data_IF_517091842476
#
_entry.id   IF_517091842476
#
_cell.length_a   1.000
_cell.length_b   1.000
_cell.length_c   1.000
_cell.angle_alpha   90.00
_cell.angle_beta   90.00
_cell.angle_gamma   90.00
#
_symmetry.space_group_name_H-M   'P 1'
#
loop_
_entity.id
_entity.type
_entity.pdbx_description
1 polymer ?
#
# COMPACT_ATOMS: atom_id res chain seq x y z
N UNK A 1 -26.66 -63.40 -38.54
CA UNK A 1 -27.41 -62.46 -39.51
C UNK A 1 -26.43 -61.17 -38.95
N UNK A 2 -26.35 -60.20 -39.08
CA UNK A 2 -25.48 -59.05 -39.10
C UNK A 2 -26.83 -57.89 -39.24
N UNK A 3 -27.07 -56.93 -38.76
CA UNK A 3 -28.06 -55.84 -38.30
C UNK A 3 -26.81 -54.68 -38.41
N UNK A 4 -26.73 -53.91 -39.73
CA UNK A 4 -26.21 -52.85 -39.96
C UNK A 4 -27.17 -51.38 -39.35
N UNK A 5 -26.54 -50.84 -38.33
CA UNK A 5 -27.18 -48.90 -37.81
C UNK A 5 -26.65 -48.19 -38.69
N UNK A 6 -27.75 -47.30 -39.64
CA UNK A 6 -27.69 -46.20 -40.46
C UNK A 6 -27.62 -45.16 -40.04
N UNK A 7 -26.71 -44.61 -39.78
CA UNK A 7 -27.07 -42.79 -39.40
C UNK A 7 -27.41 -42.28 -40.10
N UNK A 8 -28.20 -41.06 -40.30
CA UNK A 8 -28.91 -40.19 -40.93
C UNK A 8 -28.02 -39.14 -40.46
N UNK A 9 -27.04 -38.38 -41.45
CA UNK A 9 -26.78 -36.82 -40.37
C UNK A 9 -27.70 -35.85 -41.02
N UNK A 10 -28.43 -35.06 -39.81
CA UNK A 10 -29.51 -34.51 -39.71
C UNK A 10 -28.98 -32.88 -39.79
N UNK A 11 -29.15 -32.39 -41.55
CA UNK A 11 -28.72 -31.20 -42.23
C UNK A 11 -29.75 -30.02 -41.60
N UNK A 12 -28.55 -29.16 -40.63
CA UNK A 12 -29.24 -27.83 -40.48
C UNK A 12 -28.88 -26.79 -41.31
N UNK A 13 -30.10 -26.61 -42.14
CA UNK A 13 -29.61 -25.35 -43.15
C UNK A 13 -30.08 -24.01 -42.16
N UNK A 14 -28.95 -23.90 -42.05
CA UNK A 14 -29.05 -21.84 -41.70
C UNK A 14 -29.37 -21.13 -42.70
N UNK A 15 -30.03 -20.58 -42.61
CA UNK A 15 -30.86 -19.44 -43.82
C UNK A 15 -30.48 -17.99 -43.14
N UNK A 16 -28.90 -17.71 -44.05
CA UNK A 16 -28.66 -16.34 -43.92
C UNK A 16 -29.64 -15.32 -44.87
N UNK A 17 -30.47 -14.94 -43.80
CA UNK A 17 -31.02 -13.55 -44.38
C UNK A 17 -30.75 -12.21 -44.32
N UNK A 18 -29.74 -11.88 -45.15
CA UNK A 18 -28.75 -11.02 -45.44
C UNK A 18 -29.93 -9.47 -45.42
N UNK A 19 -30.37 -9.02 -44.45
CA UNK A 19 -31.26 -7.71 -43.89
C UNK A 19 -30.07 -6.54 -44.50
N UNK A 20 -29.73 -6.04 -45.58
CA UNK A 20 -29.31 -4.87 -45.68
C UNK A 20 -30.15 -3.68 -45.19
N UNK A 21 -29.83 -3.21 -43.87
CA UNK A 21 -30.40 -2.26 -43.69
C UNK A 21 -29.39 -0.68 -44.17
N UNK A 22 -29.73 0.07 -44.98
CA UNK A 22 -29.85 1.20 -45.29
C UNK A 22 -30.15 2.26 -44.36
N UNK A 23 -28.67 1.98 -43.95
CA UNK A 23 -28.48 3.38 -42.44
C UNK A 23 -28.83 5.06 -43.17
N UNK A 24 -29.71 5.25 -42.69
CA UNK A 24 -30.40 6.44 -42.02
C UNK A 24 -28.82 7.40 -41.72
N UNK A 25 -28.34 8.25 -41.86
CA UNK A 25 -27.24 9.31 -41.67
C UNK A 25 -28.45 10.00 -40.13
N UNK A 26 -28.66 10.00 -39.46
CA UNK A 26 -28.98 11.03 -38.24
C UNK A 26 -29.49 10.79 -37.50
N UNK A 27 -29.63 9.18 -36.44
CA UNK A 27 -29.53 9.11 -35.31
C UNK A 27 -28.68 8.48 -34.29
N UNK A 28 -27.96 9.04 -33.29
CA UNK A 28 -27.14 9.05 -32.60
C UNK A 28 -27.97 7.72 -31.49
N UNK A 29 -27.01 6.81 -31.41
CA UNK A 29 -27.23 5.27 -29.97
C UNK A 29 -28.04 5.89 -28.96
N UNK A 30 -28.44 5.33 -28.10
CA UNK A 30 -29.43 6.31 -26.74
C UNK A 30 -28.47 6.09 -25.69
N UNK A 31 -27.09 5.71 -26.21
CA UNK A 31 -25.81 5.93 -25.26
C UNK A 31 -25.07 6.94 -25.79
N UNK A 32 -24.72 8.22 -26.06
CA UNK A 32 -24.46 9.11 -26.90
C UNK A 32 -22.88 8.99 -27.01
N UNK A 33 -22.45 8.85 -28.24
CA UNK A 33 -20.95 8.97 -28.74
C UNK A 33 -20.65 10.87 -28.26
N UNK A 34 -20.21 10.62 -26.85
CA UNK A 34 -19.75 11.79 -26.02
C UNK A 34 -17.85 11.33 -26.57
N UNK A 35 -17.83 10.96 -27.96
CA UNK A 35 -16.47 11.45 -28.01
C UNK A 35 -15.50 13.15 -27.78
N UNK A 36 -14.86 13.18 -27.48
CA UNK A 36 -14.73 14.79 -26.93
C UNK A 36 -15.47 15.98 -26.10
N UNK A 37 -15.70 15.62 -24.83
CA UNK A 37 -16.00 16.50 -23.80
C UNK A 37 -15.13 15.78 -22.66
N UNK A 38 -14.23 16.05 -22.47
CA UNK A 38 -12.94 15.55 -21.24
C UNK A 38 -13.20 16.98 -20.64
N UNK A 39 -14.01 17.31 -19.73
CA UNK A 39 -15.29 18.24 -19.03
C UNK A 39 -14.27 17.43 -17.57
N UNK A 40 -13.76 18.28 -16.91
CA UNK A 40 -13.47 18.40 -15.66
C UNK A 40 -14.29 18.11 -15.24
N UNK A 41 -14.27 17.42 -13.95
CA UNK A 41 -15.54 17.47 -13.11
C UNK A 41 -15.36 18.63 -11.69
N UNK A 42 -16.78 19.20 -11.77
CA UNK A 42 -16.91 20.36 -10.56
C UNK A 42 -16.06 19.28 -9.47
N UNK A 43 -16.30 20.59 -8.05
CA UNK A 43 -15.93 19.84 -7.23
C UNK A 43 -17.56 19.44 -6.89
N UNK A 44 -18.61 19.66 -7.27
CA UNK A 44 -20.01 19.68 -6.95
C UNK A 44 -20.14 17.50 -7.15
N UNK A 45 -19.92 17.31 -8.86
CA UNK A 45 -20.30 16.18 -8.85
C UNK A 45 -18.79 15.43 -8.40
N UNK A 46 -17.98 15.65 -7.86
CA UNK A 46 -16.72 14.81 -7.51
C UNK A 46 -16.97 14.44 -6.03
N UNK A 47 -17.99 15.25 -5.26
CA UNK A 47 -18.36 15.14 -3.94
C UNK A 47 -20.38 14.55 -4.64
N UNK A 48 -20.73 14.23 -5.61
CA UNK A 48 -21.88 13.69 -5.40
C UNK A 48 -21.20 12.06 -6.58
N UNK A 49 -20.46 11.80 -6.81
CA UNK A 49 -19.68 10.43 -7.38
C UNK A 49 -18.99 9.95 -6.02
N UNK A 50 -18.59 10.65 -4.77
CA UNK A 50 -18.26 10.26 -3.57
C UNK A 50 -16.78 9.83 -3.75
N UNK A 51 -15.90 10.03 -4.81
CA UNK A 51 -14.29 9.85 -5.08
C UNK A 51 -13.86 11.10 -5.81
N UNK A 52 -12.34 11.64 -5.50
CA UNK A 52 -11.62 12.31 -5.51
C UNK A 52 -10.69 11.70 -6.53
N UNK A 53 -9.90 11.84 -7.53
CA UNK A 53 -9.15 11.37 -8.52
C UNK A 53 -7.87 11.55 -8.00
N UNK A 54 -7.01 11.85 -7.34
CA UNK A 54 -5.38 12.20 -7.65
C UNK A 54 -4.68 11.20 -8.22
N UNK A 55 -3.71 12.01 -9.50
CA UNK A 55 -2.61 11.83 -10.51
C UNK A 55 -1.32 12.47 -9.41
N UNK A 56 -0.42 11.06 -9.24
CA UNK A 56 0.97 11.73 -8.47
C UNK A 56 2.04 10.73 -8.85
N UNK A 57 3.37 10.71 -8.89
CA UNK A 57 4.18 9.83 -9.06
C UNK A 57 4.88 9.22 -7.73
N UNK A 58 5.38 7.97 -7.64
CA UNK A 58 5.86 7.12 -6.54
C UNK A 58 7.38 8.30 -6.28
N UNK A 59 7.48 8.36 -4.80
CA UNK A 59 8.01 9.15 -4.53
C UNK A 59 8.18 9.29 -2.82
N UNK A 60 8.96 9.62 -2.28
CA UNK A 60 8.96 9.68 -0.49
C UNK A 60 8.39 10.54 0.05
N UNK A 61 8.43 11.85 -0.61
CA UNK A 61 7.19 13.00 -0.43
C UNK A 61 6.05 12.65 -1.15
N UNK A 62 6.00 12.06 -2.07
CA UNK A 62 4.79 12.18 -2.63
C UNK A 62 3.70 10.99 -2.90
N UNK A 63 3.99 9.91 -3.08
CA UNK A 63 3.39 8.53 -3.13
C UNK A 63 4.38 7.31 -3.04
N UNK A 64 4.10 6.39 -1.60
CA UNK A 64 4.36 4.88 -1.59
C UNK A 64 3.78 4.37 -1.05
N UNK A 65 3.71 2.70 -0.75
CA UNK A 65 3.21 1.90 -0.37
C UNK A 65 4.83 1.45 0.44
N UNK A 66 4.28 1.49 2.12
CA UNK A 66 4.35 0.10 2.94
C UNK A 66 4.19 -0.14 3.88
N UNK A 67 4.11 -1.51 4.29
CA UNK A 67 3.19 -2.51 4.54
C UNK A 67 1.84 -2.91 4.25
N UNK A 68 1.62 -2.41 3.15
CA UNK A 68 0.01 -2.36 2.55
C UNK A 68 -0.82 -0.35 3.17
N UNK A 69 -0.10 0.15 3.72
CA UNK A 69 -0.13 1.47 3.91
C UNK A 69 0.36 2.72 2.86
N UNK A 70 -0.50 3.23 2.53
CA UNK A 70 -0.50 4.34 1.40
C UNK A 70 0.08 5.82 2.41
N UNK A 71 1.66 6.14 1.80
CA UNK A 71 2.06 7.16 2.26
C UNK A 71 3.01 8.04 1.74
N UNK A 72 3.20 9.38 2.01
CA UNK A 72 3.95 10.70 1.50
C UNK A 72 3.42 11.78 1.57
N UNK A 73 4.09 12.60 1.82
CA UNK A 73 3.39 13.95 2.50
C UNK A 73 2.05 14.55 1.71
N UNK A 74 2.53 14.52 0.29
CA UNK A 74 1.47 15.05 -0.45
C UNK A 74 0.34 14.16 -0.52
N UNK A 75 0.41 13.02 -0.78
CA UNK A 75 -0.29 11.78 -0.50
C UNK A 75 -1.45 11.94 0.87
N UNK A 76 -0.67 12.03 1.98
CA UNK A 76 -1.65 12.40 3.40
C UNK A 76 -2.36 13.56 3.51
N UNK A 77 -2.18 14.44 2.79
CA UNK A 77 -2.57 16.25 2.46
C UNK A 77 -3.53 16.12 1.96
N UNK A 78 -3.67 15.64 0.70
CA UNK A 78 -4.70 15.28 -0.17
C UNK A 78 -5.89 14.31 0.50
N UNK A 79 -5.60 13.03 0.65
CA UNK A 79 -6.52 12.33 1.87
C UNK A 79 -6.87 13.22 2.83
N UNK A 80 -6.13 14.27 3.72
CA UNK A 80 -7.12 14.61 4.27
C UNK A 80 -8.28 15.32 3.79
N UNK A 81 -7.89 16.96 2.87
CA UNK A 81 -9.08 17.15 2.17
C UNK A 81 -9.79 16.78 1.79
N UNK A 82 -9.45 15.56 0.94
CA UNK A 82 -10.66 14.75 0.50
C UNK A 82 -11.78 13.91 1.62
N UNK A 83 -10.93 13.83 3.09
CA UNK A 83 -11.63 13.18 4.05
C UNK A 83 -13.14 14.37 4.69
N UNK A 84 -12.31 16.04 4.32
CA UNK A 84 -12.85 17.04 4.68
C UNK A 84 -14.46 17.40 3.90
N UNK A 85 -13.80 16.81 2.41
CA UNK A 85 -15.40 17.09 1.37
C UNK A 85 -16.05 15.94 1.84
N UNK A 86 -15.43 15.32 2.30
CA UNK A 86 -16.63 13.93 2.59
C UNK A 86 -16.12 12.91 1.21
N UNK A 87 -15.28 12.73 0.38
CA UNK A 87 -15.23 11.90 -0.72
C UNK A 87 -13.88 10.83 0.09
N UNK A 88 -14.25 9.63 -0.92
CA UNK A 88 -12.54 8.88 -0.79
C UNK A 88 -11.82 9.47 -1.93
N UNK A 89 -10.14 9.41 -1.51
CA UNK A 89 -9.29 9.66 -2.40
C UNK A 89 -8.62 8.28 -3.05
N UNK A 90 -9.06 8.55 -4.58
CA UNK A 90 -8.27 6.97 -5.46
C UNK A 90 -6.81 7.65 -5.79
N UNK A 91 -6.49 6.94 -6.35
CA UNK A 91 -5.07 7.15 -6.69
C UNK A 91 -4.29 7.04 -8.05
N UNK A 92 -4.14 7.28 -9.20
CA UNK A 92 -3.53 7.17 -10.25
C UNK A 92 -1.88 7.47 -10.50
N UNK A 93 -1.61 6.59 -10.58
CA UNK A 93 0.01 6.64 -10.60
C UNK A 93 0.35 6.36 -11.64
N UNK A 94 1.35 8.33 -11.76
CA UNK A 94 1.94 8.37 -13.47
C UNK A 94 3.53 7.98 -13.35
N UNK A 95 3.77 7.62 -14.30
CA UNK A 95 5.81 7.31 -14.52
C UNK A 95 6.22 8.51 -14.46
N UNK A 96 5.48 9.39 -14.90
CA UNK A 96 6.44 10.82 -15.31
C UNK A 96 5.62 11.90 -15.53
N UNK A 97 6.04 13.06 -15.42
CA UNK A 97 5.41 14.50 -15.55
C UNK A 97 4.39 14.79 -16.86
N UNK A 98 4.86 13.89 -17.56
CA UNK A 98 4.26 14.34 -19.08
C UNK A 98 2.54 13.51 -18.74
N UNK A 99 2.86 12.37 -18.30
CA UNK A 99 2.01 11.21 -17.80
C UNK A 99 0.76 12.11 -16.69
N UNK A 100 1.20 12.94 -15.82
CA UNK A 100 0.42 13.48 -15.19
C UNK A 100 -0.50 14.80 -15.26
N UNK A 101 0.40 15.43 -16.93
CA UNK A 101 -0.31 16.26 -17.12
C UNK A 101 -1.56 15.43 -17.92
N UNK A 102 -0.85 14.67 -18.89
CA UNK A 102 -2.23 14.23 -19.61
C UNK A 102 -3.32 13.32 -18.83
N UNK A 103 -3.16 12.60 -17.81
CA UNK A 103 -4.13 12.23 -17.20
C UNK A 103 -4.81 13.65 -16.25
N UNK A 104 -4.22 14.65 -16.60
CA UNK A 104 -5.29 16.04 -15.99
C UNK A 104 -6.28 16.84 -16.83
N UNK A 105 -5.63 16.48 -17.80
CA UNK A 105 -6.15 17.37 -19.36
C UNK A 105 -7.19 16.39 -20.12
N UNK A 106 -7.22 15.19 -20.03
CA UNK A 106 -8.26 13.78 -20.79
C UNK A 106 -9.07 13.65 -19.56
N UNK A 107 -8.98 14.44 -18.27
CA UNK A 107 -10.48 13.74 -17.09
C UNK A 107 -9.75 12.27 -16.37
N UNK A 108 -8.95 11.95 -16.64
CA UNK A 108 -8.28 10.30 -16.44
C UNK A 108 -8.24 10.89 -14.32
N UNK A 109 -7.58 12.23 -14.46
CA UNK A 109 -7.68 12.35 -12.94
C UNK A 109 -8.01 14.04 -12.42
N UNK A 110 -8.71 14.58 -11.45
CA UNK A 110 -9.34 15.81 -11.21
C UNK A 110 -8.16 16.78 -10.58
N UNK A 111 -7.33 16.05 -10.17
CA UNK A 111 -5.61 16.66 -9.29
C UNK A 111 -4.68 16.02 -9.64
N UNK A 112 -3.46 16.75 -9.78
CA UNK A 112 -2.08 16.44 -9.36
C UNK A 112 -1.61 16.96 -7.86
N UNK A 113 -1.30 16.18 -7.31
CA UNK A 113 -0.77 16.29 -6.34
C UNK A 113 0.93 16.01 -6.07
N UNK A 114 1.37 15.54 -7.43
CA UNK A 114 3.23 15.65 -7.57
C UNK A 114 3.24 17.19 -7.60
N UNK A 115 3.98 17.96 -7.02
CA UNK A 115 3.80 19.65 -7.38
C UNK A 115 4.79 19.82 -8.79
N UNK A 116 4.26 20.64 -9.25
CA UNK A 116 4.66 20.52 -10.63
C UNK A 116 5.12 22.07 -10.80
N UNK A 117 6.43 22.07 -11.53
CA UNK A 117 6.82 23.80 -11.57
C UNK A 117 5.35 24.69 -12.36
N UNK A 118 5.94 26.10 -12.16
CA UNK A 118 4.04 26.78 -12.09
C UNK A 118 4.60 27.63 -13.44
N UNK A 119 4.69 27.24 -14.93
CA UNK A 119 5.42 27.91 -15.86
C UNK A 119 4.50 27.26 -17.03
N UNK A 120 3.33 26.17 -16.70
CA UNK A 120 2.51 26.04 -17.80
C UNK A 120 0.97 26.19 -17.50
N UNK A 121 0.82 27.45 -18.42
CA UNK A 121 -0.60 28.13 -18.81
C UNK A 121 -1.68 27.24 -19.25
N UNK A 122 -1.68 25.74 -19.39
CA UNK A 122 -2.46 25.01 -19.46
C UNK A 122 -2.90 24.63 -18.08
N UNK A 123 -2.35 24.99 -17.26
CA UNK A 123 -2.60 24.07 -15.57
C UNK A 123 -2.94 25.48 -14.72
N UNK A 124 -4.06 24.76 -14.30
CA UNK A 124 -4.50 25.94 -12.75
C UNK A 124 -3.65 25.43 -11.37
N UNK A 125 -2.80 26.47 -10.88
CA UNK A 125 -2.27 25.97 -9.92
C UNK A 125 -2.43 26.33 -8.69
N UNK A 126 -2.88 25.61 -7.57
CA UNK A 126 -3.62 25.71 -6.42
C UNK A 126 -3.17 24.67 -5.26
N UNK A 127 -3.98 25.11 -3.88
CA UNK A 127 -3.48 23.55 -3.12
C UNK A 127 -1.81 23.76 -2.34
N UNK A 128 -1.40 22.62 -2.22
CA UNK A 128 0.26 22.38 -1.58
C UNK A 128 1.05 22.87 -2.33
N UNK A 129 2.01 23.61 -1.94
CA UNK A 129 2.90 24.43 -2.23
C UNK A 129 4.67 23.79 -1.94
N UNK A 130 5.19 23.23 -2.73
CA UNK A 130 6.91 23.35 -2.37
C UNK A 130 7.57 24.71 -2.66
N UNK A 131 7.80 25.19 -1.41
CA UNK A 131 8.30 26.68 -1.18
C UNK A 131 9.79 26.69 -2.24
N UNK A 132 10.98 25.53 -2.02
CA UNK A 132 12.07 25.44 -2.51
C UNK A 132 12.51 25.36 -3.63
N UNK A 133 11.19 24.48 -4.26
CA UNK A 133 11.29 23.85 -5.51
C UNK A 133 10.29 25.14 -6.59
N UNK A 134 9.98 26.22 -6.18
CA UNK A 134 8.69 26.68 -6.74
C UNK A 134 7.86 25.99 -7.35
N UNK A 135 7.22 24.69 -7.04
CA UNK A 135 6.57 24.04 -7.57
C UNK A 135 5.02 23.50 -6.59
N UNK A 136 3.90 23.36 -7.36
CA UNK A 136 2.56 23.28 -6.59
C UNK A 136 2.14 22.34 -7.17
N UNK A 137 0.96 21.44 -6.37
CA UNK A 137 -0.31 21.14 -6.67
C UNK A 137 -0.89 21.85 -8.11
N UNK A 138 -1.76 21.03 -9.19
CA UNK A 138 -2.49 21.44 -10.57
C UNK A 138 -3.97 20.89 -10.32
N UNK A 139 -4.95 21.41 -11.17
CA UNK A 139 -6.27 20.76 -11.49
C UNK A 139 -6.40 21.68 -12.85
N UNK A 140 -7.22 21.11 -13.86
CA UNK A 140 -7.17 21.48 -14.86
C UNK A 140 -7.98 22.81 -14.94
N UNK A 141 -7.97 23.87 -15.95
CA UNK A 141 -8.29 25.09 -16.11
C UNK A 141 -10.14 24.95 -15.81
N UNK A 142 -10.36 23.70 -16.14
CA UNK A 142 -12.12 24.12 -15.79
C UNK A 142 -12.41 23.98 -14.53
N UNK A 143 -11.36 23.35 -13.58
CA UNK A 143 -11.56 23.04 -12.36
C UNK A 143 -11.34 24.27 -10.88
N UNK A 144 -12.13 25.53 -11.49
CA UNK A 144 -11.69 26.71 -10.64
C UNK A 144 -12.55 26.59 -9.16
N UNK A 145 -13.69 25.22 -9.08
CA UNK A 145 -14.39 25.46 -7.62
C UNK A 145 -13.24 24.30 -6.83
N UNK A 146 -12.98 23.25 -7.59
CA UNK A 146 -11.78 22.76 -6.83
C UNK A 146 -10.92 23.39 -6.79
N UNK A 147 -10.04 24.15 -7.04
CA UNK A 147 -9.10 25.12 -7.21
C UNK A 147 -9.12 26.13 -5.91
N UNK A 148 -10.58 26.79 -5.95
CA UNK A 148 -10.88 27.66 -4.84
C UNK A 148 -10.88 27.09 -3.26
N UNK A 149 -11.60 25.89 -3.19
CA UNK A 149 -11.70 24.90 -2.16
C UNK A 149 -10.04 24.40 -1.51
N UNK A 150 -9.68 23.92 -2.65
CA UNK A 150 -8.24 23.35 -1.92
C UNK A 150 -7.30 24.81 -1.54
N UNK A 151 -7.17 25.96 -2.10
CA UNK A 151 -6.48 27.14 -1.69
C UNK A 151 -6.82 27.36 -0.41
N UNK A 152 -8.54 27.35 -0.12
CA UNK A 152 -8.97 27.59 1.31
C UNK A 152 -9.04 26.71 2.36
N UNK A 153 -8.51 25.47 2.07
CA UNK A 153 -8.04 24.37 2.75
C UNK A 153 -6.70 24.55 3.05
N UNK A 154 -6.34 24.22 2.10
CA UNK A 154 -4.75 24.50 2.32
C UNK A 154 -3.98 26.01 3.29
N UNK A 155 -4.80 27.26 3.08
CA UNK A 155 -4.47 28.18 3.47
C UNK A 155 -4.99 28.27 5.25
N UNK A 156 -5.91 27.51 5.32
CA UNK A 156 -6.56 27.22 6.72
C UNK A 156 -5.65 26.41 7.61
N UNK A 157 -5.59 25.33 7.20
CA UNK A 157 -4.91 23.99 7.61
C UNK A 157 -3.55 23.38 7.27
N UNK A 158 -3.71 23.04 5.75
CA UNK A 158 -2.80 22.21 4.81
C UNK A 158 -1.51 22.78 5.41
N UNK A 159 -1.06 24.36 4.88
CA UNK A 159 0.36 24.64 5.31
C UNK A 159 0.81 24.26 6.35
N UNK A 160 0.08 24.43 7.66
CA UNK A 160 -0.07 23.56 9.42
C UNK A 160 0.51 22.33 9.42
N UNK A 161 -0.24 21.42 8.31
CA UNK A 161 -0.20 20.17 8.32
C UNK A 161 1.25 19.75 7.25
N UNK A 162 1.30 20.69 6.66
CA UNK A 162 2.20 20.11 5.74
C UNK A 162 4.23 20.33 6.46
N UNK A 163 3.91 22.01 7.18
CA UNK A 163 5.14 21.76 8.20
C UNK A 163 5.04 20.84 9.28
N UNK A 164 4.41 19.89 9.57
CA UNK A 164 4.87 19.46 10.98
C UNK A 164 5.10 18.01 10.39
N UNK A 165 4.90 17.64 8.84
CA UNK A 165 5.66 16.49 8.24
C UNK A 165 4.63 15.55 8.19
N UNK A 166 4.48 14.05 7.52
CA UNK A 166 4.11 13.29 7.30
C UNK A 166 3.74 12.61 8.24
N UNK A 167 4.31 12.54 9.52
CA UNK A 167 4.14 11.67 10.76
C UNK A 167 3.04 12.26 11.78
N UNK A 168 3.19 13.84 11.49
CA UNK A 168 2.27 14.54 12.14
C UNK A 168 0.37 14.25 11.39
N UNK A 169 0.62 14.16 10.17
CA UNK A 169 -0.69 14.15 9.88
C UNK A 169 -1.31 13.12 10.00
N UNK A 170 -0.78 11.32 10.35
CA UNK A 170 -1.03 10.52 10.88
C UNK A 170 -1.29 10.11 12.19
N UNK A 171 -0.89 11.03 13.09
CA UNK A 171 -1.40 11.30 14.38
C UNK A 171 -2.46 12.02 14.40
N UNK A 172 -2.88 13.34 13.90
CA UNK A 172 -4.21 13.70 13.78
C UNK A 172 -5.26 13.40 13.28
N UNK A 173 -5.18 12.61 12.51
CA UNK A 173 -6.02 11.23 11.85
C UNK A 173 -6.69 10.60 13.30
N UNK A 174 -5.76 10.32 13.98
CA UNK A 174 -5.87 9.33 14.90
C UNK A 174 -6.45 10.18 16.62
N UNK A 175 -6.45 11.02 16.56
CA UNK A 175 -7.21 12.05 17.36
C UNK A 175 -8.71 12.95 17.25
N UNK A 176 -9.01 13.10 15.59
CA UNK A 176 -9.82 13.40 14.91
C UNK A 176 -10.63 12.61 14.78
N UNK A 177 -10.53 11.44 14.68
CA UNK A 177 -11.51 10.15 15.14
C UNK A 177 -12.48 9.95 16.44
N UNK A 178 -13.66 10.26 15.66
CA UNK A 178 -14.58 10.48 17.24
C UNK A 178 -14.68 9.60 18.03
N UNK A 179 -13.45 8.65 18.11
CA UNK A 179 -13.01 7.91 19.34
C UNK A 179 -11.54 7.94 19.76
N UNK A 180 -11.12 9.09 19.66
CA UNK A 180 -9.51 9.55 19.74
C UNK A 180 -9.47 10.09 21.03
N UNK A 181 -9.67 9.08 21.87
CA UNK A 181 -9.17 9.53 23.54
C UNK A 181 -7.91 8.24 24.19
N UNK A 182 -6.56 8.94 23.87
CA UNK A 182 -5.53 8.66 24.32
C UNK A 182 -5.14 9.09 25.79
N UNK A 183 -5.57 8.43 27.02
CA UNK A 183 -4.83 9.01 28.08
C UNK A 183 -4.64 10.31 28.73
N UNK A 184 -5.24 10.55 29.85
CA UNK A 184 -5.05 11.64 30.76
C UNK A 184 -6.74 12.04 31.38
N UNK A 185 -6.20 11.05 32.69
CA UNK A 185 -7.16 11.24 33.95
C UNK A 185 -6.88 12.63 34.28
N UNK A 186 -8.32 13.39 34.21
CA UNK A 186 -8.49 14.72 34.78
C UNK A 186 -9.98 14.99 35.09
N UNK A 187 -10.44 15.29 36.20
CA UNK A 187 -12.10 15.02 36.64
C UNK A 187 -12.24 16.85 36.61
N UNK A 188 -13.44 16.49 36.20
CA UNK A 188 -14.62 17.83 36.69
C UNK A 188 -14.02 19.17 35.37
N UNK A 189 -15.05 18.95 34.63
CA UNK A 189 -15.83 20.62 34.48
C UNK A 189 -17.64 20.39 33.60
N UNK A 190 -18.02 20.57 34.36
CA UNK A 190 -20.01 20.74 34.08
C UNK A 190 -20.45 21.13 32.80
N UNK A 191 -21.57 20.15 32.58
CA UNK A 191 -22.22 20.52 31.75
C UNK A 191 -22.78 22.11 31.72
N UNK A 192 -23.08 22.46 30.52
CA UNK A 192 -24.62 23.37 30.31
C UNK A 192 -25.37 22.27 28.97
N UNK A 193 -26.70 22.38 28.94
CA UNK A 193 -27.74 21.59 28.70
C UNK A 193 -28.21 23.19 27.41
N UNK A 194 -28.37 22.54 26.34
CA UNK A 194 -29.21 23.27 25.20
C UNK A 194 -29.37 23.12 23.28
N UNK A 195 -30.37 22.27 23.56
CA UNK A 195 -31.05 22.93 22.33
C UNK A 195 -31.01 21.60 21.09
N UNK A 196 -32.42 21.15 21.03
CA UNK A 196 -32.49 19.96 19.83
C UNK A 196 -32.56 21.18 18.08
N UNK A 197 -32.06 20.84 17.97
CA UNK A 197 -32.45 20.80 16.24
C UNK A 197 -32.69 19.20 15.70
N UNK A 198 -33.61 18.85 14.59
CA UNK A 198 -33.89 17.37 13.68
C UNK A 198 -32.66 17.81 12.35
N UNK A 199 -31.84 16.96 12.26
CA UNK A 199 -31.00 16.57 10.97
C UNK A 199 -31.59 15.92 10.21
N UNK A 200 -31.36 15.90 8.54
CA UNK A 200 -32.05 14.64 7.89
C UNK A 200 -31.10 14.09 7.55
N UNK A 201 -31.96 12.41 8.14
CA UNK A 201 -31.22 11.48 7.84
C UNK A 201 -29.98 11.11 6.80
N UNK A 202 -29.25 11.05 6.79
CA UNK A 202 -27.75 10.59 5.99
C UNK A 202 -28.09 8.97 5.99
N UNK A 203 -28.62 8.46 5.15
CA UNK A 203 -28.37 7.22 4.89
C UNK A 203 -27.18 6.55 4.33
N UNK A 204 -26.28 7.19 4.16
CA UNK A 204 -24.66 6.73 3.34
C UNK A 204 -23.91 7.33 4.01
N UNK A 205 -23.25 6.44 5.32
CA UNK A 205 -22.19 6.44 5.94
C UNK A 205 -21.52 5.46 5.28
N UNK A 206 -20.26 5.88 4.88
CA UNK A 206 -19.10 5.06 4.19
C UNK A 206 -18.14 4.32 5.58
N UNK A 207 -18.00 2.66 5.21
CA UNK A 207 -17.44 2.29 6.82
C UNK A 207 -16.29 2.15 6.98
N UNK A 208 -16.30 3.64 8.07
CA UNK A 208 -15.39 3.84 8.98
C UNK A 208 -14.31 2.73 9.62
N UNK A 209 -13.74 2.49 8.51
CA UNK A 209 -12.37 1.70 9.18
C UNK A 209 -11.65 2.10 10.32
N UNK A 210 -12.46 2.12 11.75
CA UNK A 210 -12.11 2.67 12.88
C UNK A 210 -10.61 1.56 13.57
N UNK A 211 -9.43 2.21 13.64
CA UNK A 211 -8.82 1.74 14.46
C UNK A 211 -8.79 0.52 15.16
N UNK A 212 -8.29 -0.50 15.45
CA UNK A 212 -8.27 -1.53 16.80
C UNK A 212 -7.96 -0.95 18.12
N UNK A 213 -9.14 -1.21 18.93
CA UNK A 213 -8.80 -0.53 20.37
C UNK A 213 -7.73 -1.67 20.51
N UNK A 214 -6.37 -1.04 21.44
CA UNK A 214 -5.50 -1.92 21.78
C UNK A 214 -6.12 -2.52 23.03
N UNK A 215 -6.18 -3.36 23.52
CA UNK A 215 -6.35 -4.23 24.46
C UNK A 215 -5.46 -4.36 25.89
N UNK A 216 -5.79 -4.06 26.94
CA UNK A 216 -4.20 -4.07 28.02
C UNK A 216 -4.00 -5.72 28.22
N UNK A 217 -3.56 -6.05 27.27
CA UNK A 217 -2.70 -7.54 27.40
C UNK A 217 -1.13 -7.48 27.90
N UNK A 218 -1.01 -7.95 28.92
CA UNK A 218 0.32 -7.83 29.84
C UNK A 218 1.35 -9.60 29.22
N UNK A 219 3.04 -8.79 28.89
CA UNK A 219 3.16 -9.90 28.53
C UNK A 219 3.84 -10.72 29.51
N UNK A 220 3.61 -12.17 29.61
CA UNK A 220 3.97 -13.20 30.26
C UNK A 220 6.06 -12.91 30.80
N UNK A 221 6.52 -12.90 31.99
CA UNK A 221 7.29 -13.36 31.85
C UNK A 221 8.03 -14.55 31.45
N UNK A 222 9.23 -14.42 30.96
CA UNK A 222 10.52 -15.48 30.24
C UNK A 222 10.40 -16.43 30.99
N UNK A 223 9.80 -17.55 30.56
CA UNK A 223 10.51 -18.76 31.52
C UNK A 223 12.22 -18.99 31.61
N UNK A 224 12.66 -19.65 32.56
CA UNK A 224 14.18 -20.32 32.08
C UNK A 224 13.92 -21.34 31.30
N UNK A 225 15.48 -20.61 30.55
CA UNK A 225 15.56 -21.56 29.22
C UNK A 225 14.86 -21.36 27.94
N UNK A 226 13.73 -20.67 27.90
CA UNK A 226 13.29 -20.11 26.64
C UNK A 226 13.56 -18.98 26.16
N UNK A 227 13.60 -19.37 25.07
CA UNK A 227 13.91 -18.00 23.49
C UNK A 227 12.54 -16.40 24.09
N UNK A 228 11.63 -16.78 24.76
CA UNK A 228 10.98 -15.65 24.40
C UNK A 228 9.56 -16.00 25.50
N UNK A 229 8.85 -15.44 26.01
CA UNK A 229 7.53 -15.47 26.97
C UNK A 229 6.19 -16.54 25.99
N UNK A 230 6.24 -16.19 24.56
CA UNK A 230 5.64 -16.89 23.70
C UNK A 230 6.00 -18.46 22.77
N UNK A 231 6.97 -18.70 23.46
CA UNK A 231 7.77 -20.19 22.75
C UNK A 231 6.77 -21.07 22.28
N UNK A 232 5.65 -21.68 22.89
CA UNK A 232 4.64 -22.80 22.89
C UNK A 232 3.69 -22.11 22.34
N UNK A 233 3.05 -20.88 21.54
CA UNK A 233 2.95 -20.57 20.18
C UNK A 233 3.25 -20.62 19.28
N UNK A 234 4.56 -20.25 19.11
CA UNK A 234 5.48 -20.54 18.15
C UNK A 234 5.62 -21.83 17.60
N UNK A 235 6.04 -22.01 18.60
CA UNK A 235 6.34 -24.11 18.58
C UNK A 235 4.71 -24.84 17.96
N UNK A 236 4.08 -24.33 18.25
CA UNK A 236 2.21 -24.97 17.85
C UNK A 236 2.04 -24.15 16.58
N UNK A 237 2.55 -22.95 16.26
CA UNK A 237 2.25 -22.30 14.24
C UNK A 237 3.08 -22.90 13.59
N UNK A 238 4.69 -23.24 14.05
CA UNK A 238 5.67 -23.41 13.06
C UNK A 238 5.20 -24.50 12.31
N UNK A 239 4.92 -25.54 11.80
CA UNK A 239 4.11 -26.60 10.53
C UNK A 239 3.36 -25.72 9.83
N UNK A 240 2.28 -25.07 10.21
CA UNK A 240 2.21 -23.77 9.50
C UNK A 240 2.31 -22.88 8.66
N UNK A 241 3.40 -22.05 9.33
CA UNK A 241 4.32 -21.32 8.38
C UNK A 241 5.28 -22.04 7.74
N UNK A 242 5.24 -23.51 7.81
CA UNK A 242 6.41 -24.11 7.40
C UNK A 242 7.85 -24.00 7.38
N UNK A 243 8.63 -23.65 8.60
CA UNK A 243 9.48 -23.36 9.26
C UNK A 243 9.89 -23.68 10.75
N UNK A 244 11.12 -23.69 10.85
CA UNK A 244 11.71 -23.68 12.10
C UNK A 244 10.88 -22.31 13.03
N UNK A 245 10.33 -23.15 14.12
CA UNK A 245 9.46 -22.34 15.69
C UNK A 245 10.46 -20.98 15.75
N UNK A 246 11.93 -21.38 15.84
CA UNK A 246 13.24 -20.30 16.09
C UNK A 246 12.70 -18.85 15.15
N UNK A 247 12.73 -18.87 14.02
CA UNK A 247 12.83 -18.23 13.23
C UNK A 247 11.00 -17.31 13.22
N UNK A 248 10.04 -18.02 13.64
CA UNK A 248 9.26 -17.05 14.11
C UNK A 248 9.26 -16.24 15.15
N UNK A 249 10.29 -16.90 16.45
CA UNK A 249 10.31 -16.41 17.42
C UNK A 249 11.91 -14.78 16.62
N UNK A 250 12.40 -15.62 16.11
CA UNK A 250 13.54 -14.21 16.03
C UNK A 250 12.58 -12.99 14.88
N UNK A 251 11.90 -13.23 14.26
CA UNK A 251 10.71 -12.15 13.71
C UNK A 251 9.96 -11.37 14.67
N UNK A 252 9.18 -12.60 15.65
CA UNK A 252 8.62 -11.66 16.56
C UNK A 252 9.27 -10.12 17.45
N UNK A 253 10.55 -10.69 17.45
CA UNK A 253 11.48 -10.02 18.37
C UNK A 253 11.58 -9.12 17.57
N UNK A 254 12.20 -9.34 16.30
CA UNK A 254 11.90 -7.87 15.56
C UNK A 254 10.91 -7.08 15.30
N UNK A 255 9.77 -7.51 15.24
CA UNK A 255 8.26 -6.87 15.04
C UNK A 255 7.86 -6.52 16.13
N UNK A 256 7.69 -6.52 17.55
CA UNK A 256 7.57 -6.28 18.82
C UNK A 256 8.23 -6.15 19.74
N UNK A 257 9.14 -6.86 19.77
CA UNK A 257 10.03 -7.05 21.01
C UNK A 257 8.87 -8.68 22.10
N UNK A 258 8.46 -8.84 21.42
CA UNK A 258 7.28 -9.54 21.85
C UNK A 258 6.26 -9.07 22.93
N UNK A 259 5.92 -7.81 22.49
CA UNK A 259 4.70 -6.53 22.82
C UNK A 259 3.66 -7.42 22.19
N UNK A 260 2.52 -8.06 23.04
CA UNK A 260 1.37 -8.33 21.80
C UNK A 260 0.73 -6.84 22.00
N UNK A 261 0.22 -6.05 22.50
CA UNK A 261 0.13 -4.60 22.19
C UNK A 261 0.55 -3.70 21.68
N UNK A 262 1.70 -4.32 20.98
CA UNK A 262 2.25 -2.93 20.08
C UNK A 262 1.57 -2.89 18.90
N UNK A 263 1.64 -1.46 18.48
CA UNK A 263 1.07 -0.61 17.46
C UNK A 263 2.03 0.28 16.71
N UNK A 264 2.67 0.07 15.66
CA UNK A 264 3.21 0.59 14.94
C UNK A 264 2.96 1.93 14.38
N UNK A 265 3.94 2.97 14.04
CA UNK A 265 3.42 4.45 13.75
C UNK A 265 2.41 3.86 12.29
N UNK A 266 2.93 2.54 11.29
CA UNK A 266 1.89 2.65 10.12
C UNK A 266 0.39 1.71 10.34
N UNK A 267 0.72 1.68 12.38
CA UNK A 267 -0.85 0.79 12.12
C UNK A 267 -0.59 -0.57 12.29
N UNK A 268 0.37 -1.04 12.41
CA UNK A 268 0.78 -2.17 12.20
C UNK A 268 0.50 -3.41 13.50
N UNK A 269 0.10 -4.31 13.84
CA UNK A 269 -0.60 -4.53 15.44
C UNK A 269 -0.43 -5.90 15.89
N UNK A 270 0.09 -5.74 17.07
CA UNK A 270 0.26 -7.36 18.00
C UNK A 270 1.64 -7.92 17.87
N UNK A 271 2.12 -8.95 17.92
CA UNK A 271 3.24 -10.19 18.38
C UNK A 271 3.96 -9.96 17.07
N UNK A 272 3.49 -10.03 15.91
CA UNK A 272 3.86 -10.04 14.97
C UNK A 272 3.92 -9.21 13.66
N UNK A 273 2.70 -7.68 14.31
CA UNK A 273 2.86 -6.53 13.74
C UNK A 273 2.09 -6.73 12.48
N UNK A 274 0.64 -7.43 12.35
CA UNK A 274 0.24 -7.43 11.12
C UNK A 274 -0.76 -6.10 10.74
N UNK A 275 -0.53 -5.87 9.45
CA UNK A 275 -1.96 -5.02 9.47
C UNK A 275 -2.95 -5.28 9.73
N UNK A 276 -4.18 -4.17 9.42
CA UNK A 276 -5.29 -4.73 9.69
C UNK A 276 -5.77 -5.42 8.76
N UNK A 277 -5.82 -4.53 7.44
CA UNK A 277 -6.25 -5.22 5.67
C UNK A 277 -5.64 -6.73 5.64
N UNK A 278 -4.26 -7.11 6.39
CA UNK A 278 -3.50 -8.08 5.86
C UNK A 278 -4.67 -9.24 7.04
N UNK A 279 -4.72 -8.76 8.44
CA UNK A 279 -5.09 -9.37 9.26
C UNK A 279 -6.25 -10.13 8.65
N UNK A 280 -7.54 -8.75 8.35
CA UNK A 280 -8.96 -9.16 7.80
C UNK A 280 -8.51 -10.13 6.84
N UNK A 281 -7.74 -10.23 5.63
CA UNK A 281 -7.58 -10.69 4.32
C UNK A 281 -7.11 -12.25 4.72
N UNK A 282 -6.67 -12.65 6.16
CA UNK A 282 -6.23 -13.98 6.73
C UNK A 282 -7.10 -14.33 7.56
N UNK A 283 -8.66 -13.91 7.26
CA UNK A 283 -9.78 -13.98 8.08
C UNK A 283 -9.05 -13.75 9.63
N UNK A 284 -8.73 -12.53 10.05
CA UNK A 284 -8.91 -12.00 11.91
C UNK A 284 -9.85 -11.15 11.83
N UNK A 285 -10.51 -11.60 12.77
CA UNK A 285 -11.32 -10.38 13.50
C UNK A 285 -10.83 -9.36 13.65
N UNK A 286 -11.76 -8.10 13.52
CA UNK A 286 -11.04 -6.97 14.08
C UNK A 286 -10.62 -7.07 15.57
N UNK A 287 -11.70 -7.39 16.31
CA UNK A 287 -11.12 -7.14 17.88
C UNK A 287 -10.68 -8.24 18.22
N UNK A 288 -9.52 -8.83 17.14
CA UNK A 288 -8.78 -10.19 18.07
C UNK A 288 -7.52 -10.02 17.05
N UNK A 289 -7.40 -8.92 16.47
CA UNK A 289 -5.59 -8.55 16.15
C UNK A 289 -4.62 -8.67 16.92
N UNK A 290 -4.66 -7.96 18.33
CA UNK A 290 -4.24 -8.03 19.09
C UNK A 290 -3.38 -9.57 19.95
N UNK A 291 -4.63 -10.42 19.69
CA UNK A 291 -4.67 -11.48 20.55
C UNK A 291 -3.54 -12.86 20.20
N UNK A 292 -2.44 -12.91 21.28
CA UNK A 292 -1.68 -13.28 21.10
C UNK A 292 -1.22 -14.48 20.06
N UNK A 293 -2.52 -15.92 20.54
CA UNK A 293 -2.72 -16.64 19.84
C UNK A 293 -2.82 -16.49 18.30
N UNK A 294 -4.21 -15.49 18.02
CA UNK A 294 -4.67 -15.43 16.64
C UNK A 294 -3.70 -14.89 15.96
N UNK A 295 -3.22 -13.35 16.37
CA UNK A 295 -2.16 -13.09 15.47
C UNK A 295 -0.53 -13.58 14.90
N UNK A 296 -0.05 -14.72 15.51
CA UNK A 296 0.61 -15.29 15.73
C UNK A 296 0.72 -16.55 14.55
N UNK A 297 -1.24 -16.75 14.93
CA UNK A 297 -1.72 -17.92 13.72
C UNK A 297 -1.69 -17.43 12.93
N UNK A 298 -2.15 -16.01 12.22
CA UNK A 298 -2.16 -15.44 11.30
C UNK A 298 -0.98 -15.00 10.74
N UNK A 299 -0.13 -14.81 10.99
CA UNK A 299 0.96 -14.91 10.79
C UNK A 299 2.03 -16.12 10.38
N UNK A 300 1.77 -17.03 10.96
CA UNK A 300 2.25 -18.22 10.40
C UNK A 300 1.74 -18.92 8.91
N UNK A 301 0.26 -18.19 9.16
CA UNK A 301 -0.70 -18.23 7.49
C UNK A 301 0.35 -17.41 6.47
N UNK A 302 0.04 -16.44 6.99
CA UNK A 302 0.87 -15.33 5.91
C UNK A 302 2.33 -15.63 5.41
N UNK A 303 3.08 -16.24 6.56
CA UNK A 303 4.11 -16.86 5.97
C UNK A 303 4.45 -18.38 4.76
N UNK A 304 3.15 -19.25 5.16
CA UNK A 304 2.44 -20.08 4.61
C UNK A 304 2.20 -19.65 3.01
N UNK A 305 1.68 -18.73 3.01
CA UNK A 305 1.50 -17.62 1.51
C UNK A 305 2.82 -17.23 0.81
N UNK A 306 3.77 -16.75 1.42
CA UNK A 306 4.69 -16.26 1.12
C UNK A 306 5.54 -17.11 0.44
N UNK A 307 5.89 -18.37 0.99
CA UNK A 307 6.22 -19.45 0.72
C UNK A 307 5.91 -20.07 -0.44
N UNK A 308 4.47 -20.37 -0.82
CA UNK A 308 3.99 -20.84 -1.54
C UNK A 308 4.09 -20.14 -3.17
N UNK A 309 4.17 -18.72 -2.83
CA UNK A 309 4.59 -17.79 -3.88
C UNK A 309 6.25 -18.07 -4.44
N UNK A 310 6.97 -17.91 -3.50
CA UNK A 310 8.26 -18.08 -4.00
C UNK A 310 8.76 -19.66 -4.01
N UNK A 311 7.66 -20.43 -4.18
CA UNK A 311 8.43 -21.87 -4.12
C UNK A 311 9.01 -22.31 -5.08
N UNK A 312 9.45 -21.48 -6.65
CA UNK A 312 10.33 -21.78 -7.66
C UNK A 312 11.35 -21.67 -7.18
N UNK A 313 11.79 -20.54 -6.03
CA UNK A 313 13.56 -20.45 -5.67
C UNK A 313 13.48 -21.66 -4.75
N UNK A 314 14.78 -22.23 -5.71
CA UNK A 314 14.40 -24.14 -5.28
C UNK A 314 15.40 -24.12 -3.63
N UNK A 315 16.51 -23.29 -3.39
CA UNK A 315 17.15 -23.06 -1.97
C UNK A 315 15.81 -22.35 -0.80
N UNK A 316 15.82 -23.43 0.00
CA UNK A 316 14.77 -22.84 1.50
C UNK A 316 15.24 -21.37 2.00
N UNK A 317 16.57 -21.67 2.31
CA UNK A 317 17.44 -20.67 2.77
C UNK A 317 17.21 -19.58 2.21
N UNK A 318 17.49 -19.06 0.61
CA UNK A 318 17.06 -18.35 -0.46
C UNK A 318 15.43 -17.69 0.03
N UNK A 319 14.77 -18.68 -0.22
CA UNK A 319 13.35 -18.30 -0.18
C UNK A 319 12.68 -17.64 1.09
N UNK A 320 13.50 -18.05 2.50
CA UNK A 320 13.39 -17.31 3.58
C UNK A 320 13.96 -15.84 3.55
N UNK A 321 14.60 -15.77 2.50
CA UNK A 321 15.11 -14.24 2.72
C UNK A 321 13.47 -13.33 1.83
N UNK A 322 13.40 -13.87 0.90
CA UNK A 322 12.11 -13.22 -0.05
C UNK A 322 10.59 -13.33 0.82
N UNK A 323 10.69 -14.30 1.04
CA UNK A 323 9.36 -14.51 2.56
C UNK A 323 9.79 -13.19 3.34
N UNK A 324 10.77 -13.04 4.20
CA UNK A 324 10.98 -12.34 4.81
C UNK A 324 10.75 -10.58 4.35
N UNK A 325 11.36 -10.83 3.11
CA UNK A 325 11.08 -8.84 2.79
C UNK A 325 10.03 -8.46 2.38
N UNK A 326 9.28 -9.56 1.93
CA UNK A 326 7.85 -9.51 1.68
C UNK A 326 6.75 -9.24 2.60
N UNK A 327 7.01 -9.94 3.96
CA UNK A 327 5.91 -9.34 4.72
C UNK A 327 6.75 -8.22 5.34
N UNK A 328 7.69 -7.33 5.28
CA UNK A 328 7.85 -6.32 5.79
C UNK A 328 7.64 -5.38 4.67
N UNK A 329 8.06 -5.45 3.10
CA UNK A 329 7.77 -4.40 2.19
C UNK A 329 6.54 -4.14 1.23
N UNK A 330 6.04 -5.98 1.31
CA UNK A 330 5.24 -6.24 -0.18
C UNK A 330 5.80 -7.35 -0.74
N UNK A 331 5.08 -7.96 -1.66
CA UNK A 331 5.73 -9.26 -2.78
C UNK A 331 5.88 -8.46 -4.03
N UNK A 332 5.19 -6.84 -3.87
CA UNK A 332 5.24 -5.72 -4.94
C UNK A 332 6.36 -5.33 -5.26
N UNK A 333 7.18 -4.78 -4.46
CA UNK A 333 8.48 -3.96 -4.37
C UNK A 333 9.77 -5.21 -4.44
N UNK A 334 9.38 -6.57 -4.04
CA UNK A 334 10.36 -8.02 -3.83
C UNK A 334 10.47 -8.08 -5.73
N UNK A 335 8.99 -8.22 -6.01
CA UNK A 335 9.12 -8.10 -7.61
C UNK A 335 9.48 -7.57 -8.75
N UNK A 336 9.27 -6.43 -8.33
CA UNK A 336 9.84 -4.77 -9.12
C UNK A 336 11.73 -5.06 -8.92
N UNK A 337 12.05 -5.55 -7.65
CA UNK A 337 13.60 -5.82 -7.54
C UNK A 337 14.40 -6.87 -8.76
N UNK A 338 13.46 -8.00 -8.57
CA UNK A 338 13.72 -8.93 -9.32
C UNK A 338 13.49 -8.85 -10.76
N UNK A 339 12.25 -7.83 -11.39
CA UNK A 339 12.31 -7.29 -12.70
C UNK A 339 13.60 -6.76 -12.98
N UNK A 340 13.73 -5.78 -12.25
CA UNK A 340 15.28 -5.09 -12.39
C UNK A 340 16.81 -6.16 -12.62
N UNK A 341 16.79 -6.87 -11.64
CA UNK A 341 17.69 -8.06 -11.44
C UNK A 341 17.58 -9.04 -12.83
N UNK A 342 17.10 -9.08 -13.45
CA UNK A 342 16.13 -9.87 -14.87
C UNK A 342 16.76 -8.86 -16.13
N UNK A 343 16.48 -7.43 -15.50
CA UNK A 343 17.21 -6.69 -16.77
C UNK A 343 18.76 -6.56 -16.66
N UNK A 344 18.86 -6.55 -15.83
CA UNK A 344 20.45 -6.25 -15.57
C UNK A 344 21.39 -7.95 -16.22
N UNK A 345 20.49 -8.83 -16.40
CA UNK A 345 21.19 -10.07 -16.06
C UNK A 345 21.60 -10.77 -15.25
N UNK A 346 21.15 -10.20 -13.99
CA UNK A 346 21.63 -10.81 -12.81
C UNK A 346 20.23 -11.76 -12.42
N UNK A 347 20.87 -12.65 -11.13
CA UNK A 347 19.53 -13.49 -10.29
C UNK A 347 18.21 -13.38 -9.54
N UNK A 348 17.20 -12.94 -10.01
CA UNK A 348 15.86 -12.92 -9.63
C UNK A 348 15.68 -13.91 -8.56
N UNK A 349 16.67 -14.87 -8.50
CA UNK A 349 16.33 -15.97 -7.51
C UNK A 349 17.32 -16.13 -6.07
N UNK A 350 18.27 -15.00 -6.39
CA UNK A 350 19.18 -15.34 -5.52
C UNK A 350 19.45 -14.19 -4.43
N UNK A 351 18.99 -14.22 -3.57
CA UNK A 351 18.69 -13.04 -2.50
C UNK A 351 19.99 -11.52 -2.66
N UNK A 352 21.31 -11.78 -2.85
CA UNK A 352 22.35 -11.16 -2.50
C UNK A 352 22.03 -10.25 -4.09
N UNK A 353 21.49 -10.43 -4.95
CA UNK A 353 21.36 -9.99 -6.06
C UNK A 353 19.78 -9.28 -5.99
N UNK A 354 18.87 -10.12 -5.39
CA UNK A 354 17.72 -9.14 -5.27
C UNK A 354 17.55 -8.16 -4.35
N UNK A 355 18.42 -8.42 -3.10
CA UNK A 355 18.99 -7.26 -1.98
C UNK A 355 19.29 -5.95 -2.72
N UNK A 356 20.73 -6.24 -3.77
CA UNK A 356 21.25 -5.15 -4.15
C UNK A 356 19.83 -4.22 -5.31
N UNK A 357 18.78 -4.69 -5.80
CA UNK A 357 18.07 -4.08 -6.62
C UNK A 357 16.66 -3.19 -5.75
N UNK A 358 16.51 -4.46 -4.68
CA UNK A 358 15.58 -3.68 -4.20
C UNK A 358 16.21 -2.55 -3.41
N UNK A 359 17.81 -2.58 -2.61
CA UNK A 359 18.22 -1.34 -2.30
C UNK A 359 18.20 -0.20 -2.91
N UNK A 360 18.43 -0.26 -4.34
CA UNK A 360 17.94 1.22 -5.45
C UNK A 360 16.91 1.22 -5.89
N UNK A 361 15.47 0.84 -5.50
CA UNK A 361 14.52 1.30 -5.39
C UNK A 361 14.10 2.55 -4.49
N UNK A 362 15.24 3.05 -3.82
CA UNK A 362 14.76 4.52 -3.05
C UNK A 362 15.47 5.43 -4.05
N UNK A 363 16.08 5.08 -5.10
CA UNK A 363 16.23 6.21 -6.40
C UNK A 363 15.73 6.26 -7.13
N UNK A 364 15.37 7.91 -7.58
CA UNK A 364 14.48 8.15 -8.50
C UNK A 364 14.97 7.41 -10.11
N UNK A 365 16.32 7.07 -10.07
CA UNK A 365 16.73 6.49 -11.74
C UNK A 365 16.10 4.97 -11.54
N UNK A 366 16.06 4.28 -10.47
CA UNK A 366 15.36 2.84 -10.23
C UNK A 366 13.86 2.52 -10.05
N UNK A 367 13.07 3.42 -9.52
CA UNK A 367 11.85 3.15 -9.07
C UNK A 367 11.13 4.03 -10.49
N UNK A 368 11.44 4.73 -11.25
CA UNK A 368 10.77 5.01 -12.17
C UNK A 368 10.67 4.05 -13.85
N UNK A 369 12.07 3.35 -13.16
CA UNK A 369 12.51 2.44 -14.20
C UNK A 369 11.08 1.34 -15.27
N UNK A 370 10.71 1.43 -16.79
CA UNK A 370 9.30 0.83 -17.09
C UNK A 370 9.10 -0.44 -16.73
N UNK A 371 10.39 -1.35 -15.90
CA UNK A 371 9.97 -2.39 -15.78
C UNK A 371 9.44 -2.64 -14.07
N UNK A 372 9.43 -1.40 -13.29
CA UNK A 372 9.19 -1.44 -11.89
C UNK A 372 7.95 -0.61 -12.26
N UNK A 373 6.88 -1.17 -11.13
CA UNK A 373 5.17 -1.43 -10.83
C UNK A 373 4.88 -0.67 -9.68
N UNK A 374 5.41 -0.93 -9.11
CA UNK A 374 5.17 -0.43 -7.28
C UNK A 374 6.02 0.62 -7.30
N UNK A 375 7.02 0.78 -7.67
CA UNK A 375 7.97 2.37 -7.62
C UNK A 375 8.76 2.34 -6.27
N UNK A 376 8.45 3.73 -5.18
CA UNK A 376 9.75 3.74 -4.32
C UNK A 376 9.66 2.83 -3.41
N UNK A 377 9.97 2.44 -2.33
CA UNK A 377 10.32 1.41 -1.33
C UNK A 377 11.56 1.98 -0.45
N UNK A 378 11.45 2.26 1.02
CA UNK A 378 11.97 2.15 2.00
C UNK A 378 12.98 1.41 2.64
N UNK A 379 14.07 0.85 1.37
CA UNK A 379 14.60 -0.11 1.39
C UNK A 379 15.61 -0.47 2.69
N UNK A 380 16.48 0.49 3.06
CA UNK A 380 17.03 -0.24 3.88
C UNK A 380 16.62 -0.84 5.02
N UNK A 381 15.01 -0.18 5.36
CA UNK A 381 14.11 -1.27 6.27
C UNK A 381 14.40 -2.45 6.19
N UNK A 382 13.60 -2.78 5.03
CA UNK A 382 13.64 -4.19 4.71
C UNK A 382 14.89 -5.12 4.40
N UNK A 383 15.76 -4.50 4.03
CA UNK A 383 17.40 -4.93 4.31
C UNK A 383 17.89 -5.18 5.66
N UNK A 384 17.78 -4.22 6.20
CA UNK A 384 18.09 -4.36 8.13
C UNK A 384 17.00 -4.86 8.96
N UNK A 385 15.90 -5.36 8.21
CA UNK A 385 15.35 -6.32 8.95
C UNK A 385 15.03 -7.89 8.75
N UNK A 386 15.60 -8.24 7.15
CA UNK A 386 16.32 -9.39 7.31
C UNK A 386 17.29 -9.54 7.68
N UNK A 387 18.18 -9.13 7.69
CA UNK A 387 19.85 -9.10 8.65
C UNK A 387 19.43 -9.34 9.75
N UNK A 388 18.87 -8.54 10.47
CA UNK A 388 18.37 -8.48 11.87
C UNK A 388 17.73 -9.96 12.13
N UNK A 389 17.04 -10.50 11.46
CA UNK A 389 16.34 -11.82 11.88
C UNK A 389 17.07 -13.15 11.82
N UNK A 390 17.74 -12.78 10.56
CA UNK A 390 18.87 -13.95 9.88
C UNK A 390 20.32 -13.84 11.24
N UNK A 391 20.38 -12.74 11.98
CA UNK A 391 21.13 -12.69 13.18
C UNK A 391 20.48 -13.30 14.30
N UNK A 392 19.34 -12.64 14.78
CA UNK A 392 18.43 -13.26 15.60
C UNK A 392 18.58 -14.76 16.01
N UNK A 393 18.04 -15.60 14.97
CA UNK A 393 17.73 -16.91 14.17
C UNK A 393 19.25 -17.95 14.04
N UNK A 394 20.02 -17.11 13.98
CA UNK A 394 21.51 -17.76 14.23
C UNK A 394 21.65 -18.06 15.67
N UNK A 395 21.60 -16.84 16.61
CA UNK A 395 22.14 -16.93 17.74
C UNK A 395 21.12 -18.24 18.77
N UNK A 396 19.85 -18.12 18.00
CA UNK A 396 18.77 -19.01 18.58
C UNK A 396 18.64 -20.59 17.86
N UNK A 397 19.63 -20.81 17.02
CA UNK A 397 19.53 -22.22 16.39
C UNK A 397 20.79 -22.76 16.64
N UNK A 398 21.98 -22.08 16.99
CA UNK A 398 23.15 -22.86 17.44
C UNK A 398 24.28 -22.42 16.42
N UNK A 399 24.22 -21.77 15.86
CA UNK A 399 24.66 -21.40 14.37
C UNK A 399 24.25 -21.06 13.32
N UNK A 400 23.13 -21.69 13.48
CA UNK A 400 22.55 -21.86 12.23
C UNK A 400 22.23 -20.52 11.45
N UNK A 401 22.70 -20.54 10.07
CA UNK A 401 21.80 -18.68 9.45
C UNK A 401 21.33 -19.61 8.08
N UNK A 402 20.95 -18.79 7.44
CA UNK A 402 20.22 -18.52 6.34
C UNK A 402 21.23 -17.20 5.25
N UNK A 403 20.71 -17.22 3.77
CA UNK A 403 21.81 -16.57 3.44
C UNK A 403 21.36 -14.85 3.24
N UNK A 404 20.56 -14.50 4.08
CA UNK A 404 20.41 -12.81 4.42
C UNK A 404 21.34 -12.61 5.19
N UNK A 405 22.50 -13.31 6.13
CA UNK A 405 22.98 -12.67 6.77
C UNK A 405 24.66 -12.33 6.51
N UNK A 406 24.79 -12.78 5.11
CA UNK A 406 26.24 -12.50 4.41
C UNK A 406 26.51 -11.64 3.28
N UNK A 407 26.51 -10.04 3.38
CA UNK A 407 26.99 -9.60 2.70
C UNK A 407 28.10 -9.66 2.46
N UNK A 408 28.17 -10.96 1.14
CA UNK A 408 29.43 -10.78 0.85
C UNK A 408 30.55 -10.19 0.73
N UNK A 409 31.59 -9.43 0.82
CA UNK A 409 32.29 -8.62 0.33
C UNK A 409 33.29 -8.79 -1.06
N UNK A 410 32.82 -9.99 -1.74
CA UNK A 410 32.89 -10.24 -3.08
C UNK A 410 31.78 -9.38 -4.05
N UNK A 411 31.03 -9.52 -3.47
CA UNK A 411 30.01 -9.20 -4.89
C UNK A 411 30.43 -7.16 -5.51
N UNK A 412 30.41 -6.68 -3.63
CA UNK A 412 30.95 -5.07 -4.32
C UNK A 412 31.97 -5.05 -5.05
N UNK A 413 32.83 -6.03 -5.70
CA UNK A 413 33.80 -6.05 -6.50
C UNK A 413 33.85 -6.08 -7.95
N UNK A 414 32.65 -7.12 -8.40
CA UNK A 414 32.33 -7.76 -9.43
C UNK A 414 31.08 -6.39 -10.66
N UNK A 415 30.61 -5.64 -9.00
CA UNK A 415 29.34 -4.59 -9.86
C UNK A 415 30.21 -3.42 -10.28
N UNK A 416 31.28 -3.08 -9.67
CA UNK A 416 32.11 -2.02 -9.77
C UNK A 416 32.72 -2.31 -11.14
N UNK A 417 33.16 -3.77 -11.14
CA UNK A 417 33.58 -3.86 -12.78
C UNK A 417 32.79 -3.50 -14.45
N UNK A 418 31.77 -3.50 -13.82
CA UNK A 418 30.62 -3.72 -14.71
C UNK A 418 30.09 -2.32 -15.02
N UNK A 419 30.45 -1.39 -14.61
CA UNK A 419 29.95 -0.06 -14.88
C UNK A 419 31.28 0.92 -15.83
N UNK A 420 32.30 0.51 -16.03
CA UNK A 420 33.33 1.04 -17.15
C UNK A 420 33.63 -0.45 -18.22
N UNK A 421 32.53 -0.46 -19.48
CA UNK A 421 32.96 -0.81 -20.37
C UNK A 421 31.83 -0.44 -21.64
#
# INVERSE_FOLDING_TARGET
>A
MKAKCIYIPLLLLMFLASCSVKSKKGELPPWGDSANDSTALSLSDIIANGELIAATLSGPDTYYEYRGERLGLYYLLCDRFAAEVGVTLRIHLCRDSAELRTALLHGDADIVITPLPRNDESLHYCGAIDEESDCQWAVSPQGEDLAAALDQWYSREGRALQAKGPMALRITDRLSSPFGGWGGNSPNAGSPRGGRHPSPSNRYAPPTQTAPRIPHIATPPTPPGALSPWDDLFKKHASTAGVDWRLLVAQCRQESGFNPTACSWAGACGLMQLMPQTAASLGVPRDKIFDPETNVAAAARLMSKLSSQYSYIRSFDERICFMLASYNCGSGHIADAQALARKDGASAERWADVEHYLSLLSEPEYYNDPVVRHGYVRSSETVGYVRAISQYYSQYSGGRGFAGGSASSEHRRAVKNHRFK
#
